data_IF_015742135290
#
_entry.id   IF_015742135290
#
_cell.length_a   1.000
_cell.length_b   1.000
_cell.length_c   1.000
_cell.angle_alpha   90.00
_cell.angle_beta   90.00
_cell.angle_gamma   90.00
#
_symmetry.space_group_name_H-M   'P 1'
#
loop_
_entity.id
_entity.type
_entity.pdbx_description
1 polymer ?
#
# COMPACT_ATOMS: atom_id res chain seq x y z
N UNK A 1 -16.13 4.06 11.52
CA UNK A 1 -14.85 4.38 11.75
C UNK A 1 -13.77 4.96 10.39
N UNK A 2 -13.84 4.11 9.28
CA UNK A 2 -13.22 4.82 8.00
C UNK A 2 -13.60 6.10 7.26
N UNK A 3 -15.00 6.28 7.90
CA UNK A 3 -15.71 7.12 7.62
C UNK A 3 -16.33 8.62 8.76
N UNK A 4 -15.36 8.38 9.78
CA UNK A 4 -15.76 9.16 10.65
C UNK A 4 -15.01 10.01 11.17
N UNK A 5 -15.31 11.37 10.28
CA UNK A 5 -14.85 12.75 9.66
C UNK A 5 -13.55 13.13 9.50
N UNK A 6 -13.54 13.48 8.09
CA UNK A 6 -12.41 14.11 8.13
C UNK A 6 -11.72 15.32 8.53
N UNK A 7 -12.68 15.11 9.57
CA UNK A 7 -12.04 16.90 10.45
C UNK A 7 -10.72 16.15 11.18
N UNK A 8 -10.15 15.37 11.53
CA UNK A 8 -8.84 14.92 12.35
C UNK A 8 -7.55 15.20 11.51
N UNK A 9 -6.89 16.22 12.01
CA UNK A 9 -5.97 16.44 11.28
C UNK A 9 -4.67 15.53 11.57
N UNK A 10 -5.19 14.73 12.27
CA UNK A 10 -4.05 13.15 12.34
C UNK A 10 -4.27 12.28 12.94
N UNK A 11 -3.78 10.98 12.15
CA UNK A 11 -4.43 9.60 12.34
C UNK A 11 -3.47 9.65 13.66
N UNK A 12 -4.16 8.98 14.47
CA UNK A 12 -4.21 7.87 15.63
C UNK A 12 -3.85 6.57 15.77
N UNK A 13 -2.99 6.62 16.13
CA UNK A 13 -2.49 4.99 16.18
C UNK A 13 -3.77 3.58 17.38
N UNK A 14 -4.36 4.76 17.85
CA UNK A 14 -5.89 4.16 18.31
C UNK A 14 -6.55 3.13 17.60
N UNK A 15 -6.99 3.87 16.68
CA UNK A 15 -7.55 3.48 14.98
C UNK A 15 -7.31 2.44 14.64
N UNK A 16 -5.73 2.02 14.13
CA UNK A 16 -5.35 1.30 14.00
C UNK A 16 -5.50 -0.30 14.92
N UNK A 17 -4.87 0.38 16.14
CA UNK A 17 -5.40 -0.87 16.84
C UNK A 17 -7.16 -1.62 17.01
N UNK A 18 -7.70 -0.48 17.08
CA UNK A 18 -8.99 -0.98 17.20
C UNK A 18 -9.47 -2.02 16.05
N UNK A 19 -9.16 -1.58 14.48
CA UNK A 19 -9.30 -1.99 13.68
C UNK A 19 -8.89 -3.53 13.33
N UNK A 20 -7.81 -3.44 14.42
CA UNK A 20 -7.13 -4.75 14.14
C UNK A 20 -7.51 -5.53 15.32
N UNK A 21 -7.94 -5.49 16.19
CA UNK A 21 -9.16 -6.15 17.26
C UNK A 21 -10.57 -6.39 16.36
N UNK A 22 -10.69 -5.63 15.71
CA UNK A 22 -11.97 -5.96 15.13
C UNK A 22 -12.34 -7.42 14.01
N UNK A 23 -10.78 -6.58 12.99
CA UNK A 23 -10.39 -7.93 12.24
C UNK A 23 -10.03 -9.42 13.15
N UNK A 24 -9.42 -9.81 13.86
CA UNK A 24 -9.20 -10.19 14.76
C UNK A 24 -10.62 -11.15 15.41
N UNK A 25 -11.95 -10.45 15.37
CA UNK A 25 -12.85 -10.78 16.26
C UNK A 25 -13.33 -11.42 15.61
N UNK A 26 -13.89 -11.14 14.15
CA UNK A 26 -14.74 -11.99 13.30
C UNK A 26 -13.81 -11.40 11.96
N UNK A 27 -14.07 -12.66 10.79
CA UNK A 27 -13.81 -12.88 9.57
C UNK A 27 -14.04 -11.69 8.53
N UNK A 28 -15.84 -11.69 9.07
CA UNK A 28 -16.61 -10.46 8.11
C UNK A 28 -16.20 -8.92 8.47
N UNK A 29 -15.53 -8.82 9.78
CA UNK A 29 -14.49 -7.17 9.57
C UNK A 29 -13.33 -7.20 8.79
N UNK A 30 -12.88 -8.32 8.75
CA UNK A 30 -11.51 -8.53 7.52
C UNK A 30 -11.75 -8.34 6.17
N UNK A 31 -12.96 -8.97 5.94
CA UNK A 31 -13.39 -9.09 4.47
C UNK A 31 -13.97 -6.99 4.28
N UNK A 32 -14.80 -6.53 5.41
CA UNK A 32 -15.06 -5.54 5.21
C UNK A 32 -14.50 -4.25 4.96
N UNK A 33 -13.07 -4.77 5.59
CA UNK A 33 -11.79 -3.96 5.60
C UNK A 33 -11.17 -3.85 4.15
N UNK A 34 -10.88 -5.46 3.83
CA UNK A 34 -10.82 -5.26 2.10
C UNK A 34 -11.16 -4.92 1.29
N UNK A 35 -12.98 -4.80 1.44
CA UNK A 35 -13.64 -3.93 0.59
C UNK A 35 -13.55 -2.55 0.63
N UNK A 36 -13.23 -2.24 1.86
CA UNK A 36 -13.15 -0.45 2.08
C UNK A 36 -11.48 -0.48 1.34
N UNK A 37 -11.00 -1.40 1.65
CA UNK A 37 -9.49 -0.69 1.08
C UNK A 37 -9.70 -0.53 -0.61
N UNK A 38 -10.18 -1.63 -0.80
CA UNK A 38 -10.59 -1.03 -2.43
C UNK A 38 -11.17 -0.46 -2.96
N UNK A 39 -12.32 0.10 -2.59
CA UNK A 39 -13.40 1.18 -2.57
C UNK A 39 -12.78 2.38 -2.50
N UNK A 40 -11.90 2.60 -1.22
CA UNK A 40 -11.34 3.49 -0.80
C UNK A 40 -9.92 4.14 -2.16
N UNK A 41 -9.25 2.75 -2.78
CA UNK A 41 -8.31 2.89 -3.84
C UNK A 41 -9.08 3.71 -5.28
N UNK A 42 -10.31 2.84 -5.35
CA UNK A 42 -11.15 3.18 -6.76
C UNK A 42 -11.32 4.60 -6.74
N UNK A 43 -11.87 5.23 -5.90
CA UNK A 43 -12.28 7.07 -5.83
C UNK A 43 -10.88 7.44 -4.96
N UNK A 44 -9.77 7.32 -5.07
CA UNK A 44 -8.81 8.27 -4.33
C UNK A 44 -8.08 9.33 -5.08
N UNK A 45 -8.71 9.76 -6.42
CA UNK A 45 -8.73 10.94 -7.00
C UNK A 45 -9.28 11.94 -6.45
N UNK A 46 -10.63 11.53 -5.50
CA UNK A 46 -11.03 12.40 -5.02
C UNK A 46 -10.99 12.71 -3.22
N UNK A 47 -10.10 12.05 -2.41
CA UNK A 47 -9.33 12.16 -1.52
C UNK A 47 -8.66 13.43 -1.33
N UNK A 48 -8.88 14.96 -0.31
CA UNK A 48 -8.18 15.64 -0.21
C UNK A 48 -6.27 14.58 1.09
N UNK A 49 -5.60 15.51 0.50
CA UNK A 49 -4.09 14.93 1.26
C UNK A 49 -4.05 14.54 2.77
N UNK A 50 -4.32 15.19 3.40
CA UNK A 50 -4.79 14.61 4.98
C UNK A 50 -5.86 13.36 4.68
N UNK A 51 -6.73 13.12 4.22
CA UNK A 51 -7.33 12.09 4.07
C UNK A 51 -6.75 11.31 3.36
N UNK A 52 -5.88 11.04 2.34
CA UNK A 52 -4.87 10.17 1.90
C UNK A 52 -3.53 9.61 2.99
N UNK A 53 -3.32 10.34 3.35
CA UNK A 53 -2.55 10.11 4.85
C UNK A 53 -2.92 9.36 6.02
N UNK A 54 -3.99 9.53 6.05
CA UNK A 54 -4.54 8.73 7.61
C UNK A 54 -5.51 7.97 7.19
N UNK A 55 -5.60 7.53 5.93
CA UNK A 55 -6.02 6.01 5.11
C UNK A 55 -4.75 4.94 5.08
N UNK A 56 -3.38 5.91 4.54
CA UNK A 56 -2.80 4.99 4.40
C UNK A 56 -2.34 4.71 5.67
N UNK A 57 -1.92 5.70 6.91
CA UNK A 57 -2.00 5.01 8.03
C UNK A 57 -2.18 4.08 8.79
N UNK A 58 -3.97 3.70 8.17
CA UNK A 58 -4.36 2.71 8.78
C UNK A 58 -4.61 1.54 8.36
N UNK A 59 -4.17 1.49 7.09
CA UNK A 59 -4.07 0.20 6.17
C UNK A 59 -2.68 -0.53 6.56
N UNK A 60 -1.95 0.82 6.64
CA UNK A 60 -0.59 -0.12 6.76
C UNK A 60 -0.38 -0.52 8.11
N UNK A 61 -0.98 -0.11 8.98
CA UNK A 61 -0.86 -0.81 10.72
C UNK A 61 -2.01 -2.13 9.89
N UNK A 62 -2.78 -2.35 9.24
CA UNK A 62 -3.61 -3.64 9.08
C UNK A 62 -2.74 -4.82 8.82
N UNK A 63 -1.68 -3.85 7.41
CA UNK A 63 -1.24 -5.10 6.50
C UNK A 63 0.32 -5.25 7.68
N UNK A 64 0.62 -4.71 7.79
CA UNK A 64 1.81 -5.29 9.05
C UNK A 64 1.57 -5.15 10.29
N UNK A 65 0.13 -5.93 10.67
CA UNK A 65 -0.18 -6.49 11.67
C UNK A 65 -0.80 -7.82 11.25
N UNK A 66 -0.70 -8.63 9.90
CA UNK A 66 -1.55 -9.68 9.36
C UNK A 66 -3.00 -9.49 9.32
N UNK A 67 -3.72 -8.35 10.00
CA UNK A 67 -4.94 -7.98 10.23
C UNK A 67 -5.81 -8.02 8.97
N UNK A 68 -5.31 -7.65 7.82
CA UNK A 68 -5.83 -7.59 6.42
C UNK A 68 -4.79 -8.04 5.30
N UNK A 69 -5.59 -8.90 4.69
CA UNK A 69 -4.51 -9.87 3.65
C UNK A 69 -3.79 -8.76 2.96
N UNK A 70 -2.74 -9.34 1.99
CA UNK A 70 -1.92 -8.29 1.41
C UNK A 70 -2.40 -8.63 0.15
N UNK A 71 -3.16 -9.68 -0.21
CA UNK A 71 -4.02 -9.39 -1.28
C UNK A 71 -4.94 -8.22 -2.08
N UNK A 72 -4.95 -6.95 -0.88
CA UNK A 72 -6.03 -5.97 -1.43
C UNK A 72 -5.19 -4.89 -2.19
N UNK A 73 -3.47 -5.46 -2.39
CA UNK A 73 -2.47 -4.31 -3.03
C UNK A 73 -2.71 -4.96 -4.71
N UNK A 74 -3.46 -6.16 -5.01
CA UNK A 74 -3.82 -6.24 -6.19
C UNK A 74 -4.43 -4.82 -7.18
N UNK A 75 -5.27 -4.36 -6.59
CA UNK A 75 -5.86 -3.31 -7.07
C UNK A 75 -5.35 -1.95 -7.19
N UNK A 76 -3.95 -2.21 -6.81
CA UNK A 76 -3.12 -0.57 -6.93
C UNK A 76 -1.91 -1.31 -8.03
N UNK A 77 -1.98 0.00 -9.37
CA UNK A 77 -1.55 -0.23 -10.27
C UNK A 77 -0.29 0.79 -10.52
N UNK A 78 1.06 0.46 -10.50
CA UNK A 78 1.91 1.65 -10.50
C UNK A 78 2.81 1.87 -11.81
N UNK A 79 2.04 2.62 -12.77
CA UNK A 79 2.54 3.23 -14.01
C UNK A 79 2.01 4.35 -14.29
N UNK A 80 2.68 5.09 -15.15
CA UNK A 80 2.92 6.30 -15.59
C UNK A 80 1.53 6.82 -16.09
N UNK A 81 0.41 6.32 -16.86
CA UNK A 81 -0.65 6.25 -17.20
C UNK A 81 -1.65 5.93 -16.27
N UNK A 82 -1.69 4.96 -15.43
CA UNK A 82 -3.08 4.54 -13.94
C UNK A 82 -3.10 5.26 -12.87
N UNK A 83 -0.89 6.08 -12.67
CA UNK A 83 -1.17 6.69 -11.31
C UNK A 83 -1.59 8.32 -11.08
N UNK A 84 -2.98 8.63 -10.67
CA UNK A 84 -2.68 10.02 -10.45
C UNK A 84 -2.06 10.83 -9.44
N UNK A 85 -1.56 11.99 -9.12
CA UNK A 85 -1.14 12.54 -7.86
C UNK A 85 -1.75 12.03 -6.52
N UNK A 86 -3.24 11.50 -6.56
CA UNK A 86 -3.66 11.22 -4.83
C UNK A 86 -3.14 9.96 -4.93
N UNK A 87 -2.82 8.73 -5.90
CA UNK A 87 -2.49 7.39 -5.97
C UNK A 87 -0.99 7.43 -5.32
N UNK A 88 -0.26 8.72 -6.06
CA UNK A 88 1.50 8.92 -5.65
C UNK A 88 1.40 9.22 -4.28
N UNK A 89 0.33 10.03 -3.80
CA UNK A 89 -0.19 10.65 -2.02
C UNK A 89 -0.02 8.92 -1.77
N UNK A 90 -1.10 8.51 -1.40
CA UNK A 90 -1.25 7.37 -0.72
C UNK A 90 -0.22 6.30 -1.09
N UNK A 91 -0.02 5.94 -2.03
CA UNK A 91 1.04 4.85 -1.85
C UNK A 91 2.49 5.18 -1.44
N UNK A 92 2.53 6.28 -1.52
CA UNK A 92 3.82 6.89 -0.46
C UNK A 92 3.88 7.00 0.86
N UNK A 93 3.11 7.13 1.44
CA UNK A 93 2.62 6.99 3.26
C UNK A 93 2.13 5.96 3.20
N UNK A 94 1.77 4.52 2.50
CA UNK A 94 1.45 3.86 2.79
C UNK A 94 2.58 2.71 2.52
N UNK A 95 3.45 2.48 1.60
CA UNK A 95 4.57 1.94 2.16
C UNK A 95 6.26 2.68 2.76
N UNK A 96 5.83 3.62 3.21
CA UNK A 96 6.42 4.23 4.28
C UNK A 96 6.11 3.89 5.78
N UNK A 97 5.19 3.94 5.82
CA UNK A 97 4.46 3.37 7.07
C UNK A 97 4.75 2.19 7.47
N UNK A 98 4.60 1.64 6.05
CA UNK A 98 5.05 -0.27 6.14
C UNK A 98 6.24 -0.12 6.48
N UNK A 99 7.46 0.67 5.54
CA UNK A 99 8.85 0.00 6.01
C UNK A 99 9.18 0.65 7.55
N UNK A 100 8.41 1.51 7.93
CA UNK A 100 8.93 1.95 9.27
C UNK A 100 8.47 0.93 10.16
N UNK A 101 7.33 0.00 9.95
CA UNK A 101 6.85 -0.66 11.16
C UNK A 101 7.76 -2.17 10.67
N UNK A 102 7.78 -2.49 9.75
CA UNK A 102 8.05 -3.81 9.76
C UNK A 102 9.86 -4.07 9.22
N UNK A 103 10.55 -2.03 9.11
CA UNK A 103 11.55 -2.69 8.35
C UNK A 103 11.37 -2.67 6.51
N UNK A 104 12.36 -2.40 5.98
CA UNK A 104 12.34 -1.90 4.49
C UNK A 104 12.74 -3.41 4.05
N UNK A 105 14.13 -4.24 4.72
CA UNK A 105 14.47 -5.65 4.67
C UNK A 105 12.87 -6.53 4.36
N UNK A 106 12.72 -6.71 6.06
CA UNK A 106 11.14 -7.91 6.32
C UNK A 106 10.22 -7.51 5.28
N UNK A 107 9.82 -6.20 4.92
CA UNK A 107 9.28 -5.81 3.58
C UNK A 107 9.00 -6.39 2.34
N UNK A 108 10.39 -6.28 1.87
CA UNK A 108 11.44 -6.62 0.58
C UNK A 108 11.16 -8.04 0.61
N UNK A 109 11.78 -8.64 1.73
CA UNK A 109 11.02 -10.28 1.41
C UNK A 109 10.05 -11.10 1.55
N UNK A 110 8.89 -10.21 2.07
CA UNK A 110 7.24 -10.33 1.65
C UNK A 110 7.01 -9.99 0.34
N UNK A 111 7.33 -9.14 -0.17
CA UNK A 111 6.96 -8.40 -1.81
C UNK A 111 7.75 -9.15 -2.65
N UNK A 112 8.94 -10.07 -2.54
CA UNK A 112 9.32 -11.59 -2.93
C UNK A 112 8.88 -12.48 -2.95
N UNK A 113 7.98 -12.64 -2.25
CA UNK A 113 7.80 -13.84 -1.54
C UNK A 113 6.57 -14.92 -3.08
N UNK A 114 7.59 -15.90 -3.36
CA UNK A 114 6.77 -16.85 -4.54
C UNK A 114 5.55 -16.98 -4.52
N UNK A 115 4.76 -17.16 -3.14
CA UNK A 115 3.51 -18.10 -3.23
C UNK A 115 2.40 -16.53 -3.65
N UNK A 116 3.14 -15.45 -2.90
CA UNK A 116 2.25 -14.07 -3.27
C UNK A 116 2.27 -13.02 -4.36
N UNK A 117 3.23 -13.43 -5.56
CA UNK A 117 3.75 -12.68 -6.72
C UNK A 117 2.91 -11.72 -7.09
N UNK A 118 1.50 -12.55 -7.57
CA UNK A 118 0.36 -12.43 -8.25
C UNK A 118 -0.36 -10.92 -7.54
N UNK A 119 0.02 -10.70 -6.23
CA UNK A 119 -0.79 -9.80 -5.59
C UNK A 119 0.03 -8.62 -5.91
N UNK A 120 1.43 -8.53 -6.23
CA UNK A 120 2.01 -7.28 -6.12
C UNK A 120 2.59 -7.07 -7.76
N UNK A 121 2.41 -7.46 -8.93
CA UNK A 121 2.08 -7.63 -10.32
C UNK A 121 2.11 -6.02 -10.44
N UNK A 122 1.05 -5.82 -10.02
CA UNK A 122 0.49 -4.20 -10.81
C UNK A 122 1.39 -3.34 -9.74
N UNK A 123 1.90 -3.33 -8.79
CA UNK A 123 3.05 -2.66 -8.00
C UNK A 123 3.78 -2.63 -7.99
N UNK A 124 4.62 -4.08 -9.05
CA UNK A 124 6.20 -4.00 -9.45
C UNK A 124 5.92 -4.24 -10.83
N UNK A 125 5.56 -3.72 -12.07
CA UNK A 125 5.24 -4.08 -13.11
C UNK A 125 6.62 -4.53 -13.96
N UNK A 126 6.58 -5.84 -14.50
CA UNK A 126 7.32 -6.14 -15.23
C UNK A 126 7.09 -6.52 -17.08
N UNK A 127 5.85 -5.55 -17.41
CA UNK A 127 5.27 -6.02 -18.64
C UNK A 127 5.84 -5.03 -19.73
N UNK A 128 6.87 -3.83 -19.32
CA UNK A 128 7.02 -3.01 -20.28
C UNK A 128 8.47 -2.02 -19.55
N UNK A 129 9.90 -1.77 -20.34
CA UNK A 129 10.81 -0.95 -19.73
C UNK A 129 10.50 0.23 -19.05
N UNK A 130 9.31 0.71 -19.46
CA UNK A 130 8.81 2.49 -19.63
C UNK A 130 8.32 1.97 -17.61
N UNK A 131 7.27 0.99 -18.11
CA UNK A 131 6.37 0.92 -16.47
C UNK A 131 7.64 0.85 -15.46
N UNK A 132 8.10 -0.14 -15.65
CA UNK A 132 9.67 -0.88 -14.96
C UNK A 132 10.15 0.46 -14.42
N UNK A 133 10.57 1.33 -15.15
CA UNK A 133 11.80 2.22 -14.73
C UNK A 133 10.55 3.32 -13.83
N UNK A 134 9.39 3.55 -14.29
CA UNK A 134 8.75 4.40 -13.75
C UNK A 134 8.40 4.01 -12.12
N UNK A 135 7.99 2.95 -11.93
CA UNK A 135 8.31 1.96 -10.34
C UNK A 135 9.43 2.46 -9.64
N UNK A 136 10.55 1.61 -10.89
CA UNK A 136 12.16 2.17 -9.93
C UNK A 136 11.93 3.10 -9.46
N UNK A 137 11.88 4.35 -10.13
CA UNK A 137 12.35 5.99 -10.01
C UNK A 137 11.17 6.12 -8.77
N UNK A 138 10.01 5.66 -9.13
CA UNK A 138 8.86 6.40 -8.07
C UNK A 138 9.29 5.44 -6.57
N UNK A 139 9.74 4.38 -6.52
CA UNK A 139 10.01 3.63 -5.13
C UNK A 139 11.41 4.12 -4.71
N UNK A 140 12.53 4.84 -5.71
CA UNK A 140 13.62 5.25 -5.01
C UNK A 140 13.18 6.94 -5.08
N UNK A 141 12.62 7.78 -5.35
CA UNK A 141 11.97 8.95 -5.29
C UNK A 141 11.19 9.25 -3.42
N UNK A 142 10.61 7.89 -2.74
CA UNK A 142 10.46 7.98 -1.71
C UNK A 142 10.63 7.32 -0.60
N UNK A 143 12.62 7.52 -0.87
CA UNK A 143 13.20 6.89 -0.09
C UNK A 143 13.61 5.17 0.18
N UNK A 144 12.64 4.45 -0.80
CA UNK A 144 12.36 2.69 -0.69
C UNK A 144 12.75 1.94 -1.54
N UNK A 145 14.32 2.25 -2.09
CA UNK A 145 14.68 2.18 -3.20
C UNK A 145 15.49 0.58 -3.32
N UNK A 146 15.78 0.05 -2.03
CA UNK A 146 15.71 -1.30 -1.98
C UNK A 146 14.94 -2.47 -1.76
N UNK A 147 13.23 -1.92 -2.13
CA UNK A 147 12.00 -2.64 -2.92
C UNK A 147 12.19 -2.98 -4.41
N UNK A 148 13.41 -2.18 -4.81
CA UNK A 148 13.26 -2.26 -6.40
C UNK A 148 14.38 -3.74 -6.30
N UNK A 149 15.01 -4.04 -5.82
CA UNK A 149 16.62 -4.74 -6.33
C UNK A 149 16.00 -5.61 -7.36
N UNK A 150 14.98 -6.45 -6.73
CA UNK A 150 14.59 -7.62 -8.11
C UNK A 150 14.28 -6.94 -9.61
N UNK A 151 13.54 -5.85 -9.39
CA UNK A 151 13.21 -4.82 -10.46
C UNK A 151 14.20 -4.69 -11.40
N UNK A 152 15.41 -4.02 -10.85
CA UNK A 152 16.82 -3.66 -11.52
C UNK A 152 17.44 -4.81 -11.95
N UNK A 153 17.38 -6.04 -11.30
CA UNK A 153 17.80 -7.08 -11.70
C UNK A 153 17.29 -7.64 -13.20
N UNK A 154 16.06 -7.74 -13.33
CA UNK A 154 15.39 -7.82 -14.34
C UNK A 154 15.51 -6.43 -15.51
N UNK A 155 16.09 -5.27 -15.25
CA UNK A 155 16.20 -4.07 -16.08
C UNK A 155 17.51 -4.33 -16.64
N UNK A 156 18.72 -5.01 -15.97
CA UNK A 156 19.82 -5.03 -16.73
C UNK A 156 20.08 -6.27 -17.36
N UNK A 157 19.18 -6.95 -17.76
CA UNK A 157 19.56 -8.39 -18.75
C UNK A 157 18.45 -7.82 -20.00
#
# INVERSE_FOLDING_TARGET
MVTSRGQERTYKRFFGLLAQRFCYLKREYAENFDQCFRNQYAVIHRLETNKLRNIASLFSHLLATDALSWSVMECMRITEEDTTSASRIFIKYLFQELSSTMGVLKLAARMNDPAAQGWYDNVFPKDTQANLRFAINFFTSIGLGGLTDSMRAHYAE
#
